data_IF_978557550910
#
_entry.id   IF_978557550910
#
_cell.length_a   1.000
_cell.length_b   1.000
_cell.length_c   1.000
_cell.angle_alpha   90.00
_cell.angle_beta   90.00
_cell.angle_gamma   90.00
#
_symmetry.space_group_name_H-M   'P 1'
#
loop_
_entity.id
_entity.type
_entity.pdbx_description
1 polymer ?
#
# COMPACT_ATOMS: atom_id res chain seq x y z
N UNK A 1 16.35 22.95 -5.65
CA UNK A 1 16.75 22.01 -4.21
C UNK A 1 17.91 22.33 -3.98
N UNK A 2 19.20 22.13 -5.12
CA UNK A 2 19.88 22.75 -4.93
C UNK A 2 20.31 23.03 -3.68
N UNK A 3 20.47 24.69 -3.33
CA UNK A 3 20.40 25.11 -1.85
C UNK A 3 20.24 24.40 -0.85
N UNK A 4 18.92 24.06 -1.13
CA UNK A 4 18.38 23.40 0.10
C UNK A 4 19.46 22.18 -0.03
N UNK A 5 19.78 21.12 -0.48
CA UNK A 5 20.46 20.27 -0.26
C UNK A 5 22.00 20.56 -0.25
N UNK A 6 22.27 21.58 -0.44
CA UNK A 6 23.87 22.35 0.48
C UNK A 6 23.56 22.42 1.51
N UNK A 7 22.55 22.65 2.31
CA UNK A 7 22.41 23.23 4.08
C UNK A 7 21.99 22.04 4.45
N UNK A 8 22.09 20.73 4.40
CA UNK A 8 21.09 20.05 4.79
C UNK A 8 22.26 18.66 5.07
N UNK A 9 23.57 18.89 4.29
CA UNK A 9 24.73 17.79 4.47
C UNK A 9 25.85 19.04 4.52
N UNK A 10 26.16 20.02 5.37
CA UNK A 10 27.26 20.27 5.75
C UNK A 10 28.41 19.44 6.46
N UNK A 11 29.59 19.82 6.29
CA UNK A 11 30.78 18.95 6.50
C UNK A 11 31.05 18.71 7.90
N UNK A 12 30.53 19.02 8.93
CA UNK A 12 30.70 19.24 10.46
C UNK A 12 29.14 18.21 10.55
N UNK A 13 28.58 17.70 9.92
CA UNK A 13 26.98 16.79 10.54
C UNK A 13 27.56 16.13 9.93
N UNK A 14 27.60 14.56 10.97
CA UNK A 14 28.23 13.09 10.32
C UNK A 14 27.04 12.44 9.65
N UNK A 15 25.45 12.78 9.94
CA UNK A 15 24.36 12.04 9.73
C UNK A 15 23.67 13.37 9.14
N UNK A 16 22.81 13.10 7.83
CA UNK A 16 21.59 13.51 7.48
C UNK A 16 20.69 12.59 6.98
N UNK A 17 19.51 13.19 7.20
CA UNK A 17 18.24 12.46 7.09
C UNK A 17 16.84 13.46 6.20
N UNK A 18 16.35 13.04 5.12
CA UNK A 18 15.46 13.91 4.22
C UNK A 18 14.13 13.24 4.72
N UNK A 19 13.36 13.30 5.10
CA UNK A 19 11.92 12.75 5.05
C UNK A 19 10.86 13.41 4.51
N UNK A 20 10.74 12.98 2.95
CA UNK A 20 9.71 12.91 2.30
C UNK A 20 8.33 12.82 2.25
N UNK A 21 7.27 13.70 3.34
CA UNK A 21 6.33 13.41 3.40
C UNK A 21 4.75 13.72 2.28
N UNK A 22 5.68 13.89 1.69
CA UNK A 22 4.73 14.22 -0.05
C UNK A 22 4.43 13.11 -0.70
N UNK A 23 3.44 13.35 -2.08
CA UNK A 23 3.72 12.30 -2.90
C UNK A 23 3.70 12.48 -4.04
N UNK A 24 4.75 13.84 -4.52
CA UNK A 24 5.10 13.91 -5.24
C UNK A 24 6.78 13.31 -6.05
N UNK A 25 6.58 13.31 -7.49
CA UNK A 25 7.31 12.28 -8.11
C UNK A 25 8.58 13.27 -8.32
N UNK A 26 8.33 14.38 -8.27
CA UNK A 26 9.73 15.46 -8.71
C UNK A 26 10.83 15.40 -7.73
N UNK A 27 9.79 14.99 -6.14
CA UNK A 27 10.61 15.10 -5.17
C UNK A 27 11.20 13.42 -5.39
N UNK A 28 10.72 12.43 -5.21
CA UNK A 28 11.00 10.70 -5.22
C UNK A 28 11.97 10.46 -5.93
N UNK A 29 11.87 11.53 -7.54
CA UNK A 29 13.50 12.20 -8.60
C UNK A 29 14.20 12.31 -7.91
N UNK A 30 14.18 12.87 -6.97
CA UNK A 30 16.17 12.90 -6.24
C UNK A 30 16.52 12.39 -5.38
N UNK A 31 16.09 11.18 -4.94
CA UNK A 31 16.13 9.93 -4.07
C UNK A 31 17.43 9.61 -4.28
N UNK A 32 17.99 9.08 -5.41
CA UNK A 32 18.93 8.47 -5.69
C UNK A 32 20.18 9.64 -5.76
N UNK A 33 20.27 10.91 -5.74
CA UNK A 33 21.11 11.68 -5.51
C UNK A 33 21.74 12.26 -4.37
N UNK A 34 20.76 12.06 -3.13
CA UNK A 34 20.80 12.40 -1.84
C UNK A 34 21.58 10.99 -1.35
N UNK A 35 20.55 9.43 -1.53
CA UNK A 35 20.79 8.83 -1.06
C UNK A 35 22.89 8.05 -1.48
N UNK A 36 23.30 8.78 -2.81
CA UNK A 36 24.32 8.68 -3.43
C UNK A 36 25.59 9.39 -2.61
N UNK A 37 25.00 10.49 -2.00
CA UNK A 37 25.65 11.80 -1.17
C UNK A 37 25.99 11.45 0.55
N UNK A 38 25.29 10.20 0.38
CA UNK A 38 25.47 9.70 1.85
C UNK A 38 23.97 10.30 3.04
N UNK A 39 23.20 10.94 1.94
CA UNK A 39 21.84 11.40 2.95
C UNK A 39 20.67 10.10 2.56
N UNK A 40 20.70 9.78 4.28
CA UNK A 40 19.40 9.14 4.32
C UNK A 40 17.69 9.51 3.82
N UNK A 41 16.85 8.50 3.34
CA UNK A 41 15.55 9.23 3.16
C UNK A 41 14.52 8.00 3.74
N UNK A 42 13.60 8.91 4.47
CA UNK A 42 12.14 8.26 4.50
C UNK A 42 10.91 8.44 4.44
N UNK A 43 10.33 7.76 3.99
CA UNK A 43 9.03 8.68 3.19
C UNK A 43 7.98 7.52 2.65
N UNK A 44 6.98 8.24 3.43
CA UNK A 44 5.35 7.19 3.14
C UNK A 44 4.92 7.10 1.24
N UNK A 45 6.23 8.27 0.54
CA UNK A 45 5.96 8.28 -0.97
C UNK A 45 6.27 6.97 -1.83
N UNK A 46 5.26 6.17 -2.11
CA UNK A 46 5.35 4.70 -2.83
C UNK A 46 5.52 5.02 -4.57
N UNK A 47 5.96 6.33 -4.86
CA UNK A 47 6.33 6.49 -6.34
C UNK A 47 7.44 6.12 -6.76
N UNK A 48 8.69 6.57 -5.53
CA UNK A 48 9.79 5.48 -5.90
C UNK A 48 9.95 4.33 -6.01
N UNK A 49 9.06 3.51 -4.49
CA UNK A 49 9.28 2.25 -4.47
C UNK A 49 8.04 1.41 -5.57
N UNK A 50 7.36 1.74 -6.10
CA UNK A 50 6.11 1.53 -7.30
C UNK A 50 6.67 1.47 -8.74
N UNK A 51 7.40 2.50 -9.38
CA UNK A 51 7.75 3.03 -10.81
C UNK A 51 8.20 1.64 -11.02
N UNK A 52 9.05 2.12 -12.34
CA UNK A 52 9.94 1.31 -13.26
C UNK A 52 11.36 0.28 -12.69
N UNK A 53 11.01 -0.68 -12.90
CA UNK A 53 12.11 -2.07 -11.71
C UNK A 53 13.41 -1.86 -11.61
N UNK A 54 14.18 -1.03 -13.21
CA UNK A 54 15.33 -0.80 -12.93
C UNK A 54 15.52 0.73 -12.35
N UNK A 55 14.17 1.48 -11.85
CA UNK A 55 14.68 2.83 -11.16
C UNK A 55 14.65 2.07 -9.97
N UNK A 56 14.10 1.94 -8.98
CA UNK A 56 14.00 0.69 -8.20
C UNK A 56 15.12 0.22 -7.76
N UNK A 57 16.09 -0.24 -8.64
CA UNK A 57 16.75 -1.48 -8.04
C UNK A 57 18.45 -0.52 -8.06
N UNK A 58 18.15 0.54 -9.08
CA UNK A 58 18.93 1.90 -9.31
C UNK A 58 19.42 2.68 -7.70
N UNK A 59 17.64 2.98 -7.10
CA UNK A 59 17.93 3.76 -6.06
C UNK A 59 18.58 2.87 -4.81
N UNK A 60 18.11 1.53 -4.89
CA UNK A 60 18.79 0.67 -4.38
C UNK A 60 20.01 0.83 -4.02
N UNK A 61 20.87 0.52 -4.97
CA UNK A 61 22.84 0.83 -5.52
C UNK A 61 22.79 1.85 -5.15
N UNK A 62 22.11 3.19 -5.26
CA UNK A 62 22.74 4.42 -4.72
C UNK A 62 22.54 4.42 -3.09
N UNK A 63 21.88 3.97 -2.80
CA UNK A 63 21.69 3.80 -1.03
C UNK A 63 22.88 3.30 -0.32
N UNK A 64 23.42 1.54 -1.23
CA UNK A 64 24.52 1.00 -0.98
C UNK A 64 26.07 2.05 -1.07
N UNK A 65 26.10 2.52 -2.31
CA UNK A 65 27.11 3.31 -2.52
C UNK A 65 27.37 4.31 -1.61
N UNK A 66 26.46 5.26 -0.98
CA UNK A 66 26.23 6.03 -0.10
C UNK A 66 26.53 5.72 0.96
N UNK A 67 26.36 4.47 1.32
CA UNK A 67 26.51 4.35 2.80
C UNK A 67 25.32 4.68 3.60
N UNK A 68 24.30 4.66 2.89
CA UNK A 68 22.81 5.38 3.27
C UNK A 68 22.00 4.90 3.27
N UNK A 69 20.73 4.58 4.35
CA UNK A 69 19.36 4.06 4.64
C UNK A 69 18.35 4.68 3.81
N UNK A 70 17.50 3.38 3.13
CA UNK A 70 16.33 4.00 2.25
C UNK A 70 14.96 3.38 3.42
N UNK A 71 14.18 3.81 3.55
CA UNK A 71 13.24 3.61 5.10
C UNK A 71 11.67 4.07 3.89
N UNK A 72 10.42 3.00 4.13
CA UNK A 72 9.53 3.34 3.03
C UNK A 72 8.91 2.07 3.96
N UNK A 73 8.74 1.70 5.21
CA UNK A 73 7.57 0.63 5.68
C UNK A 73 6.38 1.27 5.17
N UNK A 74 5.98 2.89 5.97
CA UNK A 74 4.49 3.51 5.79
C UNK A 74 4.27 3.35 4.39
N UNK A 75 5.06 3.24 3.46
CA UNK A 75 4.37 2.86 1.84
C UNK A 75 3.10 2.15 2.27
N UNK A 76 3.65 0.58 2.63
CA UNK A 76 2.61 -0.64 2.91
C UNK A 76 1.90 -0.40 4.40
N UNK A 77 0.64 -0.13 4.37
CA UNK A 77 0.03 -0.63 5.85
C UNK A 77 0.25 0.60 6.78
N UNK A 78 0.43 1.80 6.56
CA UNK A 78 1.02 2.66 7.63
C UNK A 78 1.51 2.61 8.35
N UNK A 79 1.70 2.28 9.79
CA UNK A 79 2.31 1.90 10.83
C UNK A 79 2.41 0.91 11.14
N UNK A 80 1.76 -0.35 10.31
CA UNK A 80 1.85 -1.52 10.57
C UNK A 80 3.12 -2.17 9.99
N UNK A 81 4.18 -2.90 10.69
CA UNK A 81 5.37 -4.07 10.07
C UNK A 81 4.89 -4.92 9.12
N UNK A 82 4.80 -4.27 8.07
CA UNK A 82 4.37 -5.11 7.05
C UNK A 82 5.39 -5.48 6.36
N UNK A 83 6.45 -4.49 5.86
CA UNK A 83 7.40 -4.63 4.83
C UNK A 83 8.44 -5.16 5.84
N UNK A 84 8.90 -4.34 7.22
CA UNK A 84 9.96 -4.95 7.50
C UNK A 84 9.74 -6.94 8.31
N UNK A 85 8.16 -7.20 8.48
CA UNK A 85 7.94 -8.63 8.72
C UNK A 85 8.28 -8.90 7.20
N UNK A 86 7.60 -8.73 6.32
CA UNK A 86 8.41 -9.84 5.05
C UNK A 86 9.86 -9.96 5.05
N UNK A 87 10.59 -9.14 5.18
CA UNK A 87 12.00 -8.93 5.31
C UNK A 87 12.63 -9.72 6.19
N UNK A 88 12.23 -9.78 7.27
CA UNK A 88 12.47 -10.71 8.68
C UNK A 88 11.85 -12.14 8.36
N UNK A 89 10.88 -12.56 7.93
CA UNK A 89 10.56 -13.55 7.16
C UNK A 89 12.03 -14.01 6.00
N UNK A 90 11.87 -13.33 5.14
CA UNK A 90 13.23 -13.98 4.51
C UNK A 90 14.37 -13.33 4.40
N UNK A 91 15.14 -13.12 5.58
CA UNK A 91 16.29 -12.94 6.01
C UNK A 91 16.95 -13.70 7.06
N UNK A 92 15.81 -14.62 7.68
CA UNK A 92 15.42 -15.49 8.47
C UNK A 92 15.54 -16.77 7.60
N UNK A 93 16.08 -16.76 6.63
CA UNK A 93 15.83 -18.00 5.08
C UNK A 93 14.53 -18.73 5.19
N UNK A 94 13.57 -18.41 5.60
CA UNK A 94 11.85 -18.31 5.31
C UNK A 94 11.57 -17.97 3.68
N UNK A 95 10.90 -19.24 3.28
CA UNK A 95 10.31 -19.19 1.54
C UNK A 95 8.59 -18.67 1.82
N UNK A 96 8.74 -17.63 1.57
CA UNK A 96 7.13 -17.08 1.13
C UNK A 96 6.34 -17.90 0.05
N UNK A 97 5.70 -18.12 -0.02
CA UNK A 97 4.17 -18.47 -0.89
C UNK A 97 3.58 -17.78 -1.28
N UNK A 98 2.52 -16.93 -0.17
CA UNK A 98 2.17 -16.04 -0.58
C UNK A 98 2.04 -14.52 0.31
N UNK A 99 1.80 -13.56 -0.27
CA UNK A 99 1.06 -12.50 1.09
C UNK A 99 0.44 -12.00 0.08
N UNK A 100 -1.18 -11.72 0.76
CA UNK A 100 -2.37 -11.49 0.82
C UNK A 100 -2.42 -10.88 1.42
N UNK A 101 -4.00 -10.00 0.93
CA UNK A 101 -4.52 -8.54 1.98
C UNK A 101 -5.83 -7.90 1.61
N UNK A 102 -6.30 -7.57 2.69
CA UNK A 102 -7.20 -5.83 2.34
C UNK A 102 -6.26 -5.18 2.79
N UNK A 103 -5.73 -3.85 1.64
CA UNK A 103 -4.78 -3.14 1.58
C UNK A 103 -5.14 -1.63 1.68
N UNK A 104 -6.73 -1.13 1.22
CA UNK A 104 -7.17 -0.37 1.43
C UNK A 104 -8.11 0.22 2.28
N UNK A 105 -8.28 0.72 3.40
CA UNK A 105 -9.03 1.76 4.13
C UNK A 105 -10.75 2.16 3.78
N UNK A 106 -10.63 2.67 2.69
CA UNK A 106 -11.91 3.05 2.16
C UNK A 106 -12.30 1.82 1.27
N UNK A 107 -12.05 0.99 0.48
CA UNK A 107 -12.29 -0.29 -0.26
C UNK A 107 -12.76 -0.89 1.16
N UNK A 108 -12.00 -1.05 2.58
CA UNK A 108 -12.42 -2.26 3.50
C UNK A 108 -14.08 -1.10 4.03
N UNK A 109 -13.91 -0.26 4.42
CA UNK A 109 -15.09 0.43 4.65
C UNK A 109 -16.08 0.53 4.06
N UNK A 110 -16.35 0.60 2.99
CA UNK A 110 -17.41 0.38 1.67
C UNK A 110 -17.90 -1.18 1.47
N UNK A 111 -17.14 -2.36 1.77
CA UNK A 111 -17.60 -3.73 1.47
C UNK A 111 -17.46 -4.10 3.09
N UNK A 112 -17.60 -3.18 3.82
CA UNK A 112 -18.05 -3.83 5.43
C UNK A 112 -19.07 -3.25 5.86
N UNK A 113 -19.56 -2.06 5.50
CA UNK A 113 -20.80 -1.46 5.44
C UNK A 113 -21.99 -2.38 4.33
N UNK A 114 -21.88 -2.47 3.31
CA UNK A 114 -22.26 -2.60 2.08
C UNK A 114 -22.92 -4.51 2.43
N UNK A 115 -24.55 -4.38 2.68
CA UNK A 115 -25.38 -5.56 2.87
C UNK A 115 -26.44 -5.68 1.97
N UNK A 116 -26.16 -4.46 1.06
CA UNK A 116 -27.15 -4.78 -0.24
C UNK A 116 -28.79 -4.27 -0.01
N UNK A 117 -28.69 -3.52 1.55
CA UNK A 117 -29.89 -2.88 1.33
C UNK A 117 -30.19 -1.41 1.22
N UNK A 118 -28.60 -1.06 0.46
CA UNK A 118 -28.60 0.73 0.14
C UNK A 118 -27.44 0.35 -1.12
N UNK A 119 -28.03 1.21 -1.76
CA UNK A 119 -27.12 1.35 -3.17
C UNK A 119 -25.96 1.19 -3.02
N UNK A 120 -24.72 0.68 -3.41
CA UNK A 120 -23.33 1.08 -3.26
C UNK A 120 -23.05 2.22 -3.89
N UNK A 121 -23.14 3.10 -4.62
CA UNK A 121 -23.01 4.43 -5.26
C UNK A 121 -23.54 5.66 -3.70
N UNK A 122 -24.39 5.12 -3.26
CA UNK A 122 -24.92 5.56 -1.90
C UNK A 122 -24.05 6.01 -0.93
N UNK A 123 -23.75 4.59 -0.45
CA UNK A 123 -22.06 4.36 0.47
C UNK A 123 -21.15 4.97 -0.17
N UNK A 124 -21.20 4.92 -1.84
CA UNK A 124 -19.55 6.01 -1.73
C UNK A 124 -19.91 7.68 -2.04
N UNK A 125 -20.62 7.61 -2.23
CA UNK A 125 -20.80 9.20 -1.60
C UNK A 125 -21.14 9.69 -0.01
N UNK A 126 -21.91 8.82 0.92
CA UNK A 126 -21.54 8.63 2.11
C UNK A 126 -20.39 8.62 2.67
N UNK A 127 -19.69 8.02 2.11
CA UNK A 127 -17.69 7.95 2.36
C UNK A 127 -17.05 8.81 1.85
N UNK A 128 -16.96 9.35 1.02
CA UNK A 128 -16.66 10.92 0.40
C UNK A 128 -17.46 11.79 1.45
N UNK A 129 -18.55 12.42 1.46
CA UNK A 129 -18.50 13.37 2.72
C UNK A 129 -18.43 13.07 3.86
N UNK A 130 -18.17 11.85 4.29
CA UNK A 130 -17.70 11.83 6.08
C UNK A 130 -15.86 11.72 5.72
N UNK A 131 -15.29 12.15 4.90
CA UNK A 131 -14.19 12.10 4.49
C UNK A 131 -12.90 10.69 4.50
N UNK A 132 -14.04 9.89 4.38
CA UNK A 132 -13.18 8.05 4.20
C UNK A 132 -12.56 7.89 2.60
N UNK A 133 -13.04 8.78 1.72
CA UNK A 133 -11.97 8.53 0.09
C UNK A 133 -11.43 9.59 0.16
N UNK A 134 -10.53 10.05 -0.97
CA UNK A 134 -9.88 10.90 -1.66
C UNK A 134 -10.64 12.00 -1.87
N UNK A 135 -10.56 13.07 -2.59
CA UNK A 135 -11.16 13.98 -2.72
C UNK A 135 -12.06 13.41 -4.43
N UNK A 136 -11.38 12.58 -4.85
CA UNK A 136 -11.96 12.01 -5.98
C UNK A 136 -11.94 10.47 -5.41
N UNK A 137 -13.03 9.93 -5.45
CA UNK A 137 -13.69 8.66 -5.08
C UNK A 137 -12.84 7.44 -6.49
N UNK A 138 -12.46 8.34 -7.24
CA UNK A 138 -12.14 6.96 -8.42
C UNK A 138 -10.76 6.64 -8.18
N UNK A 139 -9.83 7.55 -7.22
CA UNK A 139 -8.20 7.28 -6.98
C UNK A 139 -8.30 5.99 -5.85
N UNK A 140 -9.08 5.75 -5.01
CA UNK A 140 -9.77 4.70 -4.00
C UNK A 140 -10.25 3.49 -4.80
N UNK A 141 -11.31 3.32 -5.62
CA UNK A 141 -12.29 2.47 -6.50
C UNK A 141 -11.32 2.23 -7.64
N UNK A 142 -10.47 2.64 -8.04
CA UNK A 142 -9.19 2.16 -9.28
C UNK A 142 -8.63 0.88 -9.16
N UNK A 143 -8.51 0.61 -7.39
CA UNK A 143 -7.66 -0.15 -7.36
C UNK A 143 -5.80 0.37 -7.04
N UNK A 144 -5.75 0.90 -8.00
CA UNK A 144 -4.41 1.39 -7.90
C UNK A 144 -3.14 1.78 -7.00
N UNK A 145 -3.99 1.98 -5.56
CA UNK A 145 -3.23 2.29 -4.49
C UNK A 145 -3.21 0.51 -4.19
N UNK A 146 -4.23 0.08 -4.10
CA UNK A 146 -3.75 -1.70 -4.07
C UNK A 146 -2.37 -2.20 -4.67
N UNK A 147 -2.73 -2.06 -5.83
CA UNK A 147 -1.20 -2.28 -7.13
C UNK A 147 0.05 -2.19 -6.82
N UNK A 148 -0.39 -0.83 -6.19
CA UNK A 148 1.17 0.17 -5.66
C UNK A 148 1.61 -0.45 -4.93
N UNK A 149 0.70 -1.00 -3.51
CA UNK A 149 1.76 -1.50 -2.49
C UNK A 149 1.82 -3.53 -2.42
N UNK A 150 0.85 -4.34 -3.41
CA UNK A 150 1.50 -5.08 -3.83
C UNK A 150 2.92 -5.05 -4.72
N UNK A 151 2.96 -4.03 -5.79
CA UNK A 151 4.41 -4.21 -6.92
C UNK A 151 5.42 -3.48 -5.50
N UNK A 152 5.28 -2.73 -4.49
CA UNK A 152 6.25 -2.62 -3.34
C UNK A 152 6.79 -4.08 -2.93
N UNK A 153 5.54 -4.94 -2.31
CA UNK A 153 5.75 -5.91 -1.86
C UNK A 153 6.15 -7.97 -2.67
N UNK A 154 6.11 -7.10 -3.77
CA UNK A 154 6.58 -7.93 -4.76
C UNK A 154 8.59 -7.65 -4.97
N UNK A 155 9.04 -6.28 -4.89
CA UNK A 155 9.97 -6.08 -5.13
C UNK A 155 11.18 -6.18 -3.43
N UNK A 156 10.37 -6.79 -2.31
CA UNK A 156 10.68 -7.03 -1.19
C UNK A 156 11.18 -8.56 -1.33
N UNK A 157 10.60 -9.10 -2.35
CA UNK A 157 10.13 -10.62 -2.60
C UNK A 157 11.32 -10.83 -3.16
N UNK A 158 12.05 -10.11 -4.07
CA UNK A 158 13.10 -9.86 -5.31
C UNK A 158 12.35 -10.15 -6.82
N UNK A 159 11.04 -9.82 -6.78
CA UNK A 159 10.60 -9.86 -7.89
C UNK A 159 10.48 -9.08 -8.30
N UNK A 160 10.37 -8.71 -10.03
CA UNK A 160 10.97 -7.29 -11.04
C UNK A 160 9.12 -7.06 -11.11
N UNK A 161 7.91 -8.00 -10.51
CA UNK A 161 7.00 -7.73 -11.21
C UNK A 161 6.40 -6.36 -10.99
N UNK A 162 6.04 -5.43 -12.11
CA UNK A 162 5.41 -3.70 -11.92
C UNK A 162 4.05 -3.68 -12.19
N UNK A 163 3.76 -2.51 -12.26
CA UNK A 163 2.15 -1.82 -12.85
C UNK A 163 2.14 -2.16 -14.19
N UNK A 164 1.09 -3.32 -14.62
CA UNK A 164 0.75 -3.19 -15.62
C UNK A 164 1.23 -4.45 -16.22
N UNK A 165 1.67 -5.17 -15.37
CA UNK A 165 2.44 -6.92 -15.43
C UNK A 165 1.00 -7.72 -14.93
N UNK A 166 0.03 -7.28 -14.34
CA UNK A 166 -0.47 -7.76 -13.96
C UNK A 166 -2.38 -7.25 -13.86
N UNK A 167 -3.30 -8.03 -14.41
CA UNK A 167 -4.78 -7.27 -14.27
C UNK A 167 -5.14 -6.47 -12.67
N UNK A 168 -6.09 -5.17 -12.52
CA UNK A 168 -6.25 -4.61 -11.46
C UNK A 168 -7.94 -4.43 -11.83
N UNK A 169 -8.74 -4.98 -11.24
CA UNK A 169 -9.90 -5.05 -11.32
C UNK A 169 -10.48 -3.51 -10.26
N UNK A 170 -10.70 -2.47 -11.58
CA UNK A 170 -10.83 -1.02 -11.39
C UNK A 170 -12.68 -1.13 -10.78
N UNK A 171 -13.17 -0.58 -9.82
CA UNK A 171 -14.41 -0.56 -9.55
C UNK A 171 -15.21 0.45 -10.18
N UNK A 172 -14.39 2.05 -11.15
CA UNK A 172 -14.71 2.66 -11.34
C UNK A 172 -15.10 2.18 -12.79
N UNK A 173 -16.64 2.17 -13.50
CA UNK A 173 -17.08 1.33 -14.81
C UNK A 173 -16.52 2.42 -15.66
N UNK A 174 -16.14 2.14 -16.38
CA UNK A 174 -15.19 2.35 -18.06
C UNK A 174 -15.69 3.36 -18.23
N UNK A 175 -17.05 4.24 -18.49
CA UNK A 175 -17.56 5.52 -19.56
C UNK A 175 -17.50 6.49 -18.21
N UNK A 176 -17.36 6.34 -16.52
CA UNK A 176 -17.24 7.14 -15.69
C UNK A 176 -15.79 7.13 -15.12
N UNK A 177 -14.72 6.62 -15.87
CA UNK A 177 -13.77 7.18 -15.51
C UNK A 177 -12.63 8.74 -15.99
N UNK A 178 -13.40 9.22 -16.87
CA UNK A 178 -13.12 10.90 -17.40
C UNK A 178 -14.31 11.42 -17.04
N UNK A 179 -14.21 13.01 -17.10
CA UNK A 179 -15.45 13.95 -16.63
C UNK A 179 -15.01 14.40 -14.98
N UNK A 180 -16.33 15.02 -15.27
CA UNK A 180 -16.27 15.87 -13.66
C UNK A 180 -16.13 14.86 -12.45
N UNK A 181 -15.65 15.34 -10.78
CA UNK A 181 -16.19 14.25 -9.83
C UNK A 181 -17.97 14.43 -9.53
N UNK A 182 -18.43 15.92 -10.18
CA UNK A 182 -19.80 15.28 -9.76
C UNK A 182 -20.68 14.34 -10.75
N UNK A 183 -20.13 14.27 -11.86
CA UNK A 183 -20.49 14.01 -13.17
C UNK A 183 -20.78 11.96 -12.63
N UNK A 184 -19.13 11.87 -12.01
CA UNK A 184 -19.16 10.54 -11.60
C UNK A 184 -20.20 10.12 -11.07
N UNK A 185 -20.12 11.10 -9.65
CA UNK A 185 -21.05 10.65 -8.55
C UNK A 185 -22.59 10.70 -8.61
N UNK A 186 -23.24 11.43 -9.57
CA UNK A 186 -24.23 11.20 -10.30
C UNK A 186 -24.69 9.71 -11.41
N UNK A 187 -23.69 9.65 -12.08
CA UNK A 187 -23.85 8.45 -12.70
C UNK A 187 -23.29 7.25 -12.02
N UNK A 188 -22.88 7.32 -11.05
CA UNK A 188 -22.44 6.06 -10.65
C UNK A 188 -23.58 4.59 -10.01
N UNK A 189 -24.77 5.23 -9.68
CA UNK A 189 -25.74 4.68 -9.41
C UNK A 189 -26.44 3.63 -10.71
N UNK A 190 -26.16 3.70 -11.93
CA UNK A 190 -26.28 3.29 -13.32
C UNK A 190 -25.26 2.02 -13.30
N UNK A 191 -24.87 1.66 -12.41
CA UNK A 191 -23.88 0.77 -12.25
C UNK A 191 -24.24 -0.37 -10.66
N UNK A 192 -25.22 0.05 -9.99
CA UNK A 192 -25.08 -0.15 -8.63
C UNK A 192 -25.84 -1.77 -8.93
N UNK A 193 -25.76 -2.36 -10.03
CA UNK A 193 -27.15 -3.43 -10.39
C UNK A 193 -25.38 -4.63 -9.98
N UNK A 194 -24.70 -4.36 -10.55
CA UNK A 194 -23.72 -5.21 -10.49
C UNK A 194 -22.85 -5.94 -9.51
N UNK A 195 -22.42 -4.60 -8.62
CA UNK A 195 -22.02 -4.74 -7.22
C UNK A 195 -23.28 -6.00 -6.52
N UNK A 196 -24.43 -5.09 -6.78
CA UNK A 196 -25.69 -6.22 -5.78
C UNK A 196 -25.93 -7.65 -6.68
N UNK A 197 -25.49 -7.65 -7.78
CA UNK A 197 -25.31 -9.06 -7.81
C UNK A 197 -24.56 -10.13 -7.79
N UNK A 198 -23.20 -9.11 -7.48
CA UNK A 198 -21.85 -9.67 -7.24
C UNK A 198 -22.56 -9.99 -5.43
N UNK A 199 -22.77 -9.02 -4.83
CA UNK A 199 -23.17 -9.16 -3.40
C UNK A 199 -24.27 -10.37 -2.87
N UNK A 200 -25.24 -10.67 -3.65
CA UNK A 200 -26.21 -11.33 -3.39
C UNK A 200 -26.00 -12.70 -3.90
N UNK A 201 -24.83 -13.18 -4.60
CA UNK A 201 -24.12 -14.43 -5.14
C UNK A 201 -23.18 -14.54 -4.05
N UNK A 202 -22.46 -13.63 -3.43
CA UNK A 202 -21.48 -14.43 -1.98
C UNK A 202 -22.52 -14.51 -1.09
N UNK A 203 -23.44 -13.97 -0.81
CA UNK A 203 -24.44 -13.80 0.16
C UNK A 203 -25.10 -15.29 0.14
N UNK A 204 -25.62 -15.35 -0.60
CA UNK A 204 -26.06 -16.99 -1.04
C UNK A 204 -25.36 -18.17 -0.92
N UNK A 205 -24.33 -18.06 -0.97
CA UNK A 205 -23.12 -18.77 -0.52
C UNK A 205 -22.36 -19.15 0.88
N UNK A 206 -22.81 -18.17 1.77
CA UNK A 206 -22.16 -17.50 3.44
C UNK A 206 -21.00 -17.27 2.64
N UNK A 207 -20.91 -16.45 2.47
CA UNK A 207 -19.50 -15.70 1.49
C UNK A 207 -19.72 -14.28 1.59
N UNK A 208 -18.80 -13.47 1.80
CA UNK A 208 -18.41 -12.04 2.36
C UNK A 208 -17.62 -11.07 1.10
N UNK A 209 -18.45 -10.11 0.79
CA UNK A 209 -17.53 -9.75 -0.36
C UNK A 209 -16.06 -8.49 -0.12
N UNK A 210 -15.25 -9.00 -0.86
CA UNK A 210 -13.71 -7.96 0.03
C UNK A 210 -13.04 -8.03 -0.97
N UNK A 211 -12.38 -6.55 -1.31
CA UNK A 211 -11.43 -5.99 -2.01
C UNK A 211 -9.89 -6.58 -1.49
N UNK A 212 -9.51 -7.73 -2.39
CA UNK A 212 -8.28 -8.47 -2.19
C UNK A 212 -7.19 -8.45 -3.23
N UNK A 213 -6.11 -8.37 -2.74
CA UNK A 213 -4.87 -8.07 -3.15
C UNK A 213 -3.95 -9.22 -3.02
N UNK A 214 -3.32 -10.01 -3.85
CA UNK A 214 -2.58 -11.50 -3.78
C UNK A 214 -1.54 -11.40 -4.65
N UNK A 215 -0.03 -11.66 -3.93
CA UNK A 215 0.92 -11.96 -4.60
C UNK A 215 1.71 -13.48 -4.31
N UNK A 216 1.59 -13.67 -4.82
CA UNK A 216 2.18 -14.93 -5.35
C UNK A 216 4.12 -15.63 -5.01
N UNK A 217 4.01 -16.12 -4.77
CA UNK A 217 5.90 -17.07 -5.00
C UNK A 217 6.26 -16.47 -6.19
N UNK A 218 5.77 -16.64 -7.23
CA UNK A 218 6.19 -16.42 -8.15
C UNK A 218 6.30 -15.10 -9.28
N UNK A 219 5.62 -14.47 -8.62
CA UNK A 219 5.22 -12.98 -8.82
C UNK A 219 3.62 -12.99 -9.42
N UNK A 220 2.67 -13.83 -9.89
CA UNK A 220 1.53 -13.13 -10.05
C UNK A 220 0.79 -12.98 -9.08
N UNK A 221 0.09 -11.85 -9.45
CA UNK A 221 -0.66 -10.37 -8.97
C UNK A 221 -2.01 -10.53 -9.79
N UNK A 222 -3.03 -10.45 -8.73
CA UNK A 222 -4.70 -10.16 -8.48
C UNK A 222 -4.95 -9.39 -7.40
N UNK A 223 -5.10 -8.16 -8.02
CA UNK A 223 -6.14 -7.14 -6.84
C UNK A 223 -7.83 -7.02 -7.75
N UNK A 224 -8.91 -7.31 -7.19
CA UNK A 224 -10.35 -7.09 -7.39
C UNK A 224 -10.88 -8.07 -6.24
N UNK A 225 -12.35 -7.72 -6.35
CA UNK A 225 -13.70 -7.73 -5.89
C UNK A 225 -13.64 -9.62 -5.53
N UNK A 226 -13.74 -9.96 -4.46
CA UNK A 226 -13.74 -11.46 -4.38
C UNK A 226 -14.88 -11.77 -3.73
N UNK A 227 -15.10 -12.88 -3.73
CA UNK A 227 -16.24 -13.67 -1.88
C UNK A 227 -14.80 -14.51 -1.29
N UNK A 228 -14.80 -13.95 -0.01
CA UNK A 228 -14.66 -14.86 0.97
C UNK A 228 -15.33 -15.38 1.76
N UNK A 229 -15.18 -16.34 2.22
CA UNK A 229 -15.68 -17.49 3.84
C UNK A 229 -16.04 -16.40 4.63
N UNK A 230 -16.87 -16.60 4.73
CA UNK A 230 -17.69 -16.05 6.82
C UNK A 230 -16.71 -16.20 7.50
N UNK A 231 -15.80 -17.03 8.19
CA UNK A 231 -15.15 -17.03 9.29
C UNK A 231 -13.43 -16.80 8.90
N UNK A 232 -13.33 -16.56 7.30
CA UNK A 232 -11.90 -16.09 6.96
C UNK A 232 -11.73 -14.46 8.02
N UNK A 233 -10.32 -14.55 8.14
CA UNK A 233 -9.95 -13.48 8.99
C UNK A 233 -10.22 -12.09 7.84
N UNK A 234 -10.27 -12.22 6.93
CA UNK A 234 -10.64 -10.55 5.85
C UNK A 234 -12.10 -10.32 6.09
N UNK A 235 -13.15 -11.05 6.24
CA UNK A 235 -14.34 -10.77 6.46
C UNK A 235 -14.40 -10.19 8.00
N UNK A 236 -13.65 -10.44 9.13
CA UNK A 236 -13.83 -10.14 10.33
C UNK A 236 -12.75 -8.89 10.91
N UNK A 237 -12.44 -8.13 9.92
CA UNK A 237 -11.70 -6.71 10.44
C UNK A 237 -12.10 -6.03 11.19
N UNK A 238 -11.70 -5.36 11.19
CA UNK A 238 -12.59 -3.31 11.84
C UNK A 238 -13.07 -2.91 10.68
N UNK A 239 -13.80 -1.88 10.81
CA UNK A 239 -14.05 -1.06 10.02
C UNK A 239 -13.42 -0.26 8.48
N UNK A 240 -12.26 0.50 9.00
CA UNK A 240 -11.23 0.95 7.92
C UNK A 240 -9.77 -0.24 7.89
N UNK A 241 -9.50 -1.17 8.80
CA UNK A 241 -8.23 -1.42 9.28
C UNK A 241 -7.66 -2.61 7.80
N UNK A 242 -6.46 -2.43 7.49
CA UNK A 242 -5.77 -3.35 6.78
C UNK A 242 -5.64 -4.86 7.26
N UNK A 243 -5.30 -5.08 6.75
CA UNK A 243 -4.99 -7.03 7.32
C UNK A 243 -3.65 -7.17 6.37
N UNK A 244 -3.02 -7.98 6.01
CA UNK A 244 -2.21 -9.05 5.40
C UNK A 244 -1.50 -9.75 5.88
N UNK A 245 -1.85 -11.04 5.31
CA UNK A 245 -1.46 -12.49 6.01
C UNK A 245 -0.03 -12.70 4.79
N UNK A 246 0.88 -13.36 5.68
CA UNK A 246 1.41 -13.79 5.07
C UNK A 246 1.97 -15.60 5.34
N UNK A 247 1.76 -16.25 4.43
CA UNK A 247 1.69 -17.88 4.23
C UNK A 247 3.21 -18.07 3.74
N UNK A 248 4.27 -19.04 4.27
CA UNK A 248 5.37 -19.00 3.96
C UNK A 248 5.33 -20.63 4.46
N UNK A 249 6.63 -21.65 3.99
CA UNK A 249 6.72 -22.42 4.69
C UNK A 249 6.51 -22.66 6.11
N UNK A 250 7.24 -21.60 7.08
CA UNK A 250 7.26 -22.07 8.31
C UNK A 250 5.40 -21.64 9.53
N UNK A 251 5.01 -20.86 8.19
CA UNK A 251 3.59 -20.23 8.67
C UNK A 251 3.08 -20.63 7.86
N UNK A 252 2.87 -22.45 7.35
CA UNK A 252 1.95 -22.82 6.24
C UNK A 252 0.31 -23.25 6.95
N UNK A 253 0.37 -23.95 7.96
CA UNK A 253 -0.93 -24.82 8.72
C UNK A 253 -1.50 -23.37 9.34
N UNK A 254 -0.44 -22.40 9.64
CA UNK A 254 -1.55 -21.14 10.46
C UNK A 254 -0.57 -19.86 9.77
N UNK A 255 -0.93 -19.21 8.96
CA UNK A 255 -0.47 -17.93 8.34
C UNK A 255 0.03 -16.94 9.16
N UNK A 256 0.64 -15.89 9.31
CA UNK A 256 0.96 -14.88 9.99
C UNK A 256 0.34 -13.66 9.77
N UNK A 257 -0.79 -13.01 10.37
CA UNK A 257 -1.55 -11.97 10.26
C UNK A 257 -1.06 -10.35 10.66
N UNK A 258 -0.74 -9.42 10.18
CA UNK A 258 -0.74 -8.00 10.55
C UNK A 258 -2.10 -7.22 10.41
N UNK A 259 -2.44 -7.08 11.51
CA UNK A 259 -3.78 -6.80 10.85
C UNK A 259 -4.13 -4.76 11.84
N UNK A 260 -4.30 -3.86 11.23
CA UNK A 260 -4.71 -2.36 12.70
C UNK A 260 -4.89 -1.92 10.94
N UNK A 261 -4.99 -0.27 11.96
CA UNK A 261 -5.06 1.14 10.96
C UNK A 261 -4.07 0.85 9.79
N UNK A 262 -4.94 1.28 8.55
CA UNK A 262 -4.02 0.95 7.18
C UNK A 262 -3.79 2.31 7.00
N UNK A 263 -4.37 3.82 6.92
CA UNK A 263 -4.26 5.07 6.87
C UNK A 263 -4.46 5.78 8.33
N UNK A 264 -3.96 7.09 7.97
CA UNK A 264 -4.47 8.04 8.92
C UNK A 264 -3.35 8.85 9.44
N UNK A 265 -2.89 10.13 9.46
CA UNK A 265 -2.18 11.18 9.73
C UNK A 265 -1.29 10.97 11.21
N UNK A 266 -2.33 10.72 12.33
CA UNK A 266 -0.97 10.22 13.42
C UNK A 266 -0.40 8.60 12.67
N UNK A 267 -1.36 7.74 12.48
CA UNK A 267 -0.92 6.45 12.66
C UNK A 267 0.48 6.23 11.67
N UNK A 268 0.37 6.74 10.50
CA UNK A 268 1.53 7.39 9.66
C UNK A 268 2.55 7.79 10.16
N UNK A 269 2.43 8.88 10.34
CA UNK A 269 3.51 10.13 11.13
C UNK A 269 4.26 8.97 12.27
N UNK A 270 3.58 7.99 13.21
CA UNK A 270 4.24 7.25 14.14
C UNK A 270 4.95 6.41 13.27
N UNK A 271 5.25 5.94 12.07
CA UNK A 271 5.54 4.98 11.45
C UNK A 271 6.93 5.25 11.24
N UNK A 272 6.85 6.74 10.69
CA UNK A 272 7.65 7.18 9.88
C UNK A 272 8.54 7.56 10.72
N UNK A 273 8.46 8.32 12.28
CA UNK A 273 9.16 8.54 13.06
C UNK A 273 9.83 7.38 14.05
N UNK A 274 9.34 6.01 13.43
CA UNK A 274 9.53 4.27 14.18
C UNK A 274 10.64 4.34 12.91
N UNK A 275 10.48 4.90 11.67
CA UNK A 275 12.11 4.44 10.97
C UNK A 275 12.61 5.28 11.32
N UNK A 276 12.71 6.81 11.82
CA UNK A 276 14.18 7.72 12.29
C UNK A 276 14.30 7.41 13.33
N UNK A 277 13.32 6.54 14.19
CA UNK A 277 14.21 6.13 15.81
C UNK A 277 15.10 4.78 15.00
N UNK A 278 14.88 3.60 13.99
CA UNK A 278 15.93 2.52 13.45
C UNK A 278 16.68 2.96 13.49
N UNK A 279 16.86 4.50 11.93
CA UNK A 279 17.90 4.93 11.50
C UNK A 279 18.97 5.52 12.86
N UNK A 280 18.47 5.89 13.87
CA UNK A 280 19.16 6.74 15.00
C UNK A 280 20.03 5.52 15.64
N UNK A 281 19.04 4.37 15.53
CA UNK A 281 19.62 3.18 16.01
C UNK A 281 21.08 2.29 15.16
N UNK A 282 20.68 2.57 14.38
CA UNK A 282 21.58 1.64 13.66
C UNK A 282 23.31 3.00 13.47
N UNK A 283 22.79 4.28 13.25
CA UNK A 283 23.89 4.92 13.31
C UNK A 283 24.75 4.87 14.76
N UNK A 284 24.30 5.21 15.82
CA UNK A 284 24.25 4.84 17.13
C UNK A 284 25.21 3.67 17.57
N UNK A 285 24.89 2.42 16.90
CA UNK A 285 25.76 1.32 17.31
C UNK A 285 26.95 1.17 16.10
N UNK A 286 27.25 2.54 15.42
CA UNK A 286 28.15 2.56 14.79
C UNK A 286 29.53 3.06 15.04
N UNK A 287 29.46 3.46 16.74
CA UNK A 287 30.25 4.54 17.29
C UNK A 287 31.52 3.38 17.85
#
# INVERSE_FOLDING_TARGET
>A
FDRFEQSINPDHLPHAVIIDCTADASVAGRYGGWLENGIHVITPNKRACSGPFDEYKALQAKAHQGSSHFFYETTVGAALPIISTLRDLIDTGDEIHSVQGIFSGTLAYLFNLYDGSVPFSAIVREARDSGYTEPDPRDDLSGMDVARKLTILAREMGLSTGIGDFPVQSLVPKPLQSGSIDEFLENLSDYDDEIQSRYEKAAAAGQKLRYVGRLDADGNVSVGLESVAADHPFSNINLTDNIVQFETARYSANPLYVQGPGAGPEVTAAGIFAELLRLAKYLSAGV
#
